data_IF_632203429375
#
_entry.id   IF_632203429375
#
_cell.length_a   1.000
_cell.length_b   1.000
_cell.length_c   1.000
_cell.angle_alpha   90.00
_cell.angle_beta   90.00
_cell.angle_gamma   90.00
#
_symmetry.space_group_name_H-M   'P 1'
#
loop_
_entity.id
_entity.type
_entity.pdbx_description
1 polymer ?
#
# COMPACT_ATOMS: atom_id res chain seq x y z
N UNK A 1 -12.88 32.56 35.23
CA UNK A 1 -12.62 32.94 34.06
C UNK A 1 -12.21 31.50 33.47
N UNK A 2 -13.60 30.86 32.19
CA UNK A 2 -12.96 29.72 32.16
C UNK A 2 -12.55 30.27 30.39
N UNK A 3 -11.92 29.37 29.83
CA UNK A 3 -10.99 29.73 28.52
C UNK A 3 -12.29 29.00 27.91
N UNK A 4 -12.73 30.08 26.28
CA UNK A 4 -13.97 29.09 25.95
C UNK A 4 -12.96 28.48 24.16
N UNK A 5 -11.97 27.62 24.34
CA UNK A 5 -11.12 27.02 22.88
C UNK A 5 -11.82 25.77 23.33
N UNK A 6 -13.06 25.34 23.09
CA UNK A 6 -13.24 24.09 22.79
C UNK A 6 -12.71 24.46 21.04
N UNK A 7 -11.45 23.67 20.41
CA UNK A 7 -11.35 23.83 19.40
C UNK A 7 -10.86 21.93 18.87
N UNK A 8 -11.83 21.59 18.27
CA UNK A 8 -11.78 20.70 17.37
C UNK A 8 -11.00 19.24 17.75
N UNK A 9 -12.03 18.00 17.83
CA UNK A 9 -11.69 16.61 17.50
C UNK A 9 -10.34 17.23 16.54
N UNK A 10 -9.33 16.38 16.16
CA UNK A 10 -8.61 16.41 15.55
C UNK A 10 -9.46 15.64 14.36
N UNK A 11 -9.77 16.13 13.16
CA UNK A 11 -9.94 15.42 11.78
C UNK A 11 -9.35 14.06 11.59
N UNK A 12 -10.70 13.42 12.27
CA UNK A 12 -9.91 11.84 11.82
C UNK A 12 -8.75 11.71 10.68
N UNK A 13 -7.67 10.93 11.12
CA UNK A 13 -6.49 10.53 9.94
C UNK A 13 -7.22 9.71 8.91
N UNK A 14 -7.31 10.68 7.81
CA UNK A 14 -8.43 10.00 6.83
C UNK A 14 -7.42 8.34 6.72
N UNK A 15 -7.72 7.65 6.64
CA UNK A 15 -6.70 5.80 7.35
C UNK A 15 -6.17 5.96 6.16
N UNK A 16 -5.07 6.19 6.59
CA UNK A 16 -3.81 6.63 5.87
C UNK A 16 -3.14 5.00 6.11
N UNK A 17 -3.60 4.41 4.50
CA UNK A 17 -3.09 2.99 4.31
C UNK A 17 -1.88 2.69 3.81
N UNK A 18 -0.98 3.03 5.27
CA UNK A 18 0.44 2.79 4.45
C UNK A 18 0.77 1.57 4.10
N UNK A 19 1.55 2.19 2.86
CA UNK A 19 2.11 0.86 2.28
C UNK A 19 2.68 -0.88 3.17
N UNK A 20 3.19 -0.45 4.76
CA UNK A 20 3.46 -1.61 5.05
C UNK A 20 2.04 -2.53 5.58
N UNK A 21 1.13 -1.68 5.72
CA UNK A 21 -0.11 -2.37 6.34
C UNK A 21 -1.01 -3.40 5.05
N UNK A 22 -0.58 -2.23 3.99
CA UNK A 22 -1.05 -3.22 2.88
C UNK A 22 0.14 -4.40 2.39
N UNK A 23 1.44 -4.68 2.46
CA UNK A 23 2.15 -5.39 2.54
C UNK A 23 2.20 -6.58 3.56
N UNK A 24 1.74 -6.29 4.38
CA UNK A 24 1.62 -7.02 5.76
C UNK A 24 -0.08 -8.32 5.46
N UNK A 25 -1.13 -7.51 4.67
CA UNK A 25 -2.55 -8.29 4.57
C UNK A 25 -1.66 -9.55 3.73
N UNK A 26 -0.53 -8.91 2.44
CA UNK A 26 -0.14 -9.75 1.37
C UNK A 26 0.80 -10.84 1.90
N UNK A 27 1.18 -10.73 2.89
CA UNK A 27 2.19 -11.68 3.86
C UNK A 27 1.69 -12.52 4.34
N UNK A 28 0.64 -12.05 5.50
CA UNK A 28 -0.76 -12.92 6.00
C UNK A 28 -1.23 -14.09 5.05
N UNK A 29 -1.47 -13.31 3.47
CA UNK A 29 -2.27 -13.76 2.36
C UNK A 29 -1.44 -15.17 2.21
N UNK A 30 -0.41 -15.11 1.86
CA UNK A 30 0.75 -16.02 1.84
C UNK A 30 0.93 -17.12 2.21
N UNK A 31 1.13 -16.52 3.97
CA UNK A 31 1.10 -18.04 4.85
C UNK A 31 -0.36 -18.72 5.10
N UNK A 32 -1.42 -18.49 4.48
CA UNK A 32 -2.47 -19.29 4.52
C UNK A 32 -2.09 -20.40 3.39
N UNK A 33 -1.71 -20.59 2.63
CA UNK A 33 -1.59 -20.96 1.14
C UNK A 33 -0.17 -22.51 1.86
N UNK A 34 -0.81 -23.55 1.41
CA UNK A 34 0.08 -24.84 1.18
C UNK A 34 1.63 -24.47 0.93
N UNK A 35 2.46 -24.90 1.39
CA UNK A 35 3.89 -24.95 1.41
C UNK A 35 4.28 -24.53 -0.10
N UNK A 36 3.85 -26.03 -0.80
CA UNK A 36 4.03 -25.93 -2.55
C UNK A 36 3.49 -24.89 -3.47
N UNK A 37 2.16 -24.45 -2.94
CA UNK A 37 1.83 -22.92 -3.55
C UNK A 37 2.22 -21.92 -3.20
N UNK A 38 3.42 -21.45 -2.43
CA UNK A 38 3.64 -20.66 -2.06
C UNK A 38 4.41 -19.98 -2.73
N UNK A 39 5.53 -20.46 -3.36
CA UNK A 39 6.56 -20.33 -4.36
C UNK A 39 6.00 -20.36 -5.59
N UNK A 40 4.85 -20.51 -5.84
CA UNK A 40 4.26 -20.55 -7.15
C UNK A 40 3.81 -18.81 -8.06
N UNK A 41 2.96 -19.00 -8.60
CA UNK A 41 2.74 -17.52 -8.98
C UNK A 41 1.26 -17.61 -8.76
N UNK A 42 0.56 -16.12 -7.92
CA UNK A 42 -0.12 -15.75 -6.91
C UNK A 42 -0.67 -14.68 -7.56
N UNK A 43 -1.44 -14.09 -7.30
CA UNK A 43 -2.14 -12.58 -6.94
C UNK A 43 -1.46 -12.65 -5.70
N UNK A 44 -1.33 -13.22 -4.87
CA UNK A 44 -0.72 -12.43 -3.16
C UNK A 44 0.90 -12.29 -3.44
N UNK A 45 1.44 -12.91 -4.86
CA UNK A 45 2.72 -12.74 -4.67
C UNK A 45 3.04 -11.29 -5.78
N UNK A 46 2.03 -10.92 -6.58
CA UNK A 46 1.72 -10.03 -8.00
C UNK A 46 1.38 -8.87 -6.84
N UNK A 47 0.82 -8.90 -5.51
CA UNK A 47 0.53 -7.89 -4.70
C UNK A 47 1.51 -7.42 -3.91
N UNK A 48 2.18 -8.60 -3.48
CA UNK A 48 3.99 -8.55 -2.60
C UNK A 48 4.64 -7.63 -3.69
N UNK A 49 4.80 -8.16 -5.02
CA UNK A 49 5.85 -6.91 -5.82
C UNK A 49 5.48 -5.79 -6.27
N UNK A 50 4.39 -5.22 -6.50
CA UNK A 50 3.69 -4.00 -6.31
C UNK A 50 4.42 -2.97 -4.87
N UNK A 51 4.16 -3.91 -3.71
CA UNK A 51 4.89 -3.52 -2.75
C UNK A 51 5.82 -3.03 -2.76
N UNK A 52 6.78 -4.22 -2.68
CA UNK A 52 8.10 -3.95 -2.93
C UNK A 52 8.80 -3.14 -4.10
N UNK A 53 8.46 -3.02 -4.86
CA UNK A 53 8.53 -1.82 -6.05
C UNK A 53 8.67 -0.28 -5.34
N UNK A 54 7.46 -0.19 -4.82
CA UNK A 54 7.37 1.08 -3.90
C UNK A 54 8.52 1.04 -2.71
N UNK A 55 8.33 0.35 -2.32
CA UNK A 55 9.88 0.11 -0.88
C UNK A 55 10.93 0.61 -1.73
N UNK A 56 11.48 -0.20 -3.06
CA UNK A 56 12.80 -0.07 -3.47
C UNK A 56 12.99 1.68 -4.31
N UNK A 57 12.08 2.00 -4.56
CA UNK A 57 11.67 3.62 -5.23
C UNK A 57 12.42 4.21 -3.86
N UNK A 58 11.50 4.24 -2.65
CA UNK A 58 11.51 5.03 -1.71
C UNK A 58 13.09 5.11 -1.30
N UNK A 59 13.51 3.84 -0.90
CA UNK A 59 14.84 3.44 -0.26
C UNK A 59 16.27 4.43 -1.25
N UNK A 60 15.99 4.35 -2.47
CA UNK A 60 16.61 4.87 -3.51
C UNK A 60 16.62 7.05 -3.21
N UNK A 61 15.23 6.80 -2.96
CA UNK A 61 14.86 8.19 -2.42
C UNK A 61 15.23 9.06 -1.63
N UNK A 62 15.80 7.71 -0.45
CA UNK A 62 16.18 8.74 0.95
C UNK A 62 16.80 10.00 1.37
N UNK A 63 18.02 9.79 0.70
CA UNK A 63 18.70 10.82 0.49
C UNK A 63 18.56 12.09 -0.33
N UNK A 64 17.65 12.08 -1.24
CA UNK A 64 17.32 13.53 -1.88
C UNK A 64 16.49 14.49 -0.75
N UNK A 65 16.27 15.71 -1.40
CA UNK A 65 15.98 16.69 -0.73
C UNK A 65 14.00 16.66 -0.83
N UNK A 66 13.10 16.96 0.49
CA UNK A 66 12.19 17.27 -0.17
C UNK A 66 11.09 17.74 -1.44
N UNK A 67 11.81 18.11 -2.37
CA UNK A 67 10.96 18.49 -3.05
C UNK A 67 11.77 17.49 -4.54
N UNK A 68 13.02 17.28 -4.17
CA UNK A 68 13.22 16.71 -5.81
C UNK A 68 12.69 14.88 -4.97
N UNK A 69 12.35 14.30 -3.95
CA UNK A 69 11.69 12.92 -3.64
C UNK A 69 10.41 13.08 -3.85
N UNK A 70 9.99 14.51 -3.68
CA UNK A 70 8.32 14.66 -4.38
C UNK A 70 8.21 14.50 -5.94
N UNK A 71 9.50 15.30 -6.82
CA UNK A 71 9.78 15.18 -7.74
C UNK A 71 9.44 13.43 -8.62
N UNK A 72 10.29 12.43 -7.69
CA UNK A 72 10.78 11.62 -8.32
C UNK A 72 9.75 10.74 -8.05
N UNK A 73 8.92 10.90 -7.23
CA UNK A 73 7.82 9.83 -6.69
C UNK A 73 6.72 10.38 -7.29
N UNK A 74 6.58 11.22 -8.88
CA UNK A 74 5.45 11.56 -9.46
C UNK A 74 5.91 10.85 -10.61
N UNK A 75 7.21 11.03 -10.90
CA UNK A 75 7.57 9.99 -12.26
C UNK A 75 8.17 8.22 -12.05
N UNK A 76 8.21 7.98 -10.83
CA UNK A 76 9.05 6.78 -10.43
C UNK A 76 7.29 6.13 -9.76
N UNK A 77 7.24 6.68 -8.56
CA UNK A 77 6.08 5.99 -7.70
C UNK A 77 5.10 5.95 -8.39
N UNK A 78 4.49 6.62 -8.79
CA UNK A 78 2.78 7.35 -8.81
C UNK A 78 2.51 6.33 -10.34
N UNK A 79 3.18 6.03 -11.62
CA UNK A 79 2.75 4.94 -12.66
C UNK A 79 2.79 3.39 -12.04
N UNK A 80 3.54 3.34 -10.52
CA UNK A 80 3.28 1.89 -10.47
C UNK A 80 2.30 1.99 -9.28
N UNK A 81 1.82 2.90 -8.48
CA UNK A 81 0.35 2.78 -8.10
C UNK A 81 -0.68 2.59 -8.87
N UNK A 82 -0.92 3.36 -9.81
CA UNK A 82 -2.09 3.35 -11.23
C UNK A 82 -2.29 1.89 -11.58
N UNK A 83 -0.75 1.22 -11.50
CA UNK A 83 -0.99 -0.41 -12.82
C UNK A 83 -1.38 -1.03 -11.64
N UNK A 84 -0.85 -0.64 -10.13
CA UNK A 84 -1.44 -1.67 -9.09
C UNK A 84 -3.16 -0.85 -8.95
N UNK A 85 -3.23 0.09 -9.16
CA UNK A 85 -4.87 0.19 -8.95
C UNK A 85 -5.62 -0.41 -10.03
N UNK A 86 -5.53 -0.81 -10.68
CA UNK A 86 -5.77 -0.73 -12.18
C UNK A 86 -5.43 -2.53 -11.63
N UNK A 87 -4.62 -3.43 -11.58
CA UNK A 87 -4.55 -4.91 -11.43
C UNK A 87 -5.60 -5.08 -9.87
N UNK A 88 -5.86 -4.11 -8.86
CA UNK A 88 -6.57 -4.36 -8.05
C UNK A 88 -8.14 -4.41 -8.76
N UNK A 89 -8.92 -3.34 -8.92
CA UNK A 89 -9.66 -3.57 -9.77
C UNK A 89 -10.01 -4.67 -10.67
N UNK A 90 -9.32 -5.65 -10.85
CA UNK A 90 -9.24 -6.83 -11.55
C UNK A 90 -9.46 -7.82 -10.73
N UNK A 91 -8.82 -7.89 -9.75
CA UNK A 91 -8.69 -9.04 -8.43
C UNK A 91 -9.54 -8.72 -7.75
N UNK A 92 -11.01 -7.71 -7.42
CA UNK A 92 -12.52 -7.36 -6.95
C UNK A 92 -13.38 -8.46 -7.51
N UNK A 93 -13.29 -8.95 -8.43
CA UNK A 93 -14.19 -9.28 -9.28
C UNK A 93 -13.78 -11.06 -9.29
N UNK A 94 -12.35 -11.23 -8.81
CA UNK A 94 -12.35 -12.78 -8.65
C UNK A 94 -12.53 -13.09 -7.49
N UNK A 95 -12.25 -12.56 -6.76
CA UNK A 95 -11.92 -12.61 -5.01
C UNK A 95 -13.77 -12.65 -4.00
N UNK A 96 -13.72 -13.65 -3.84
CA UNK A 96 -15.60 -13.58 -3.25
C UNK A 96 -14.80 -12.64 -2.01
N UNK A 97 -16.29 -11.77 -1.90
CA UNK A 97 -16.42 -10.98 -0.17
C UNK A 97 -15.90 -12.00 0.95
N UNK A 98 -15.70 -11.50 1.92
CA UNK A 98 -15.27 -12.28 3.18
C UNK A 98 -17.19 -12.56 3.47
N UNK A 99 -18.12 -13.06 3.62
CA UNK A 99 -19.21 -13.22 4.27
C UNK A 99 -19.43 -12.77 5.12
N UNK A 100 -20.47 -12.28 5.96
CA UNK A 100 -21.07 -11.00 6.86
C UNK A 100 -20.48 -11.14 8.05
#
# INVERSE_FOLDING_TARGET
MRDPLAGGRPAGHPHLWCWAHARRHFVEALHTLPAVARDGPSAIRDGLEFCHTIFRIERELRDLTPAARQAARQTRSRPVLARFARWLRTQKRVTLPQSP
#
